data_IF_021502412311
#
_entry.id   IF_021502412311
#
_cell.length_a   1.000
_cell.length_b   1.000
_cell.length_c   1.000
_cell.angle_alpha   90.00
_cell.angle_beta   90.00
_cell.angle_gamma   90.00
#
_symmetry.space_group_name_H-M   'P 1'
#
loop_
_entity.id
_entity.type
_entity.pdbx_description
1 polymer ?
#
# COMPACT_ATOMS: atom_id res chain seq x y z
N UNK A 1 -0.60 14.83 46.65
CA UNK A 1 -1.11 13.81 45.82
C UNK A 1 -1.66 14.12 44.43
N UNK A 2 -2.23 15.53 43.76
CA UNK A 2 -2.37 15.50 42.68
C UNK A 2 -1.13 15.27 41.74
N UNK A 3 -0.10 16.28 42.14
CA UNK A 3 1.15 16.13 41.18
C UNK A 3 2.16 14.94 41.08
N UNK A 4 1.80 13.97 42.14
CA UNK A 4 2.46 12.80 41.70
C UNK A 4 1.60 12.04 40.93
N UNK A 5 0.38 11.97 41.01
CA UNK A 5 -0.57 11.29 40.15
C UNK A 5 -0.62 11.73 38.45
N UNK A 6 -0.24 13.50 38.44
CA UNK A 6 0.15 14.08 37.21
C UNK A 6 1.51 14.05 36.48
N UNK A 7 2.30 13.74 37.30
CA UNK A 7 3.49 13.13 36.86
C UNK A 7 3.59 11.58 36.65
N UNK A 8 3.56 10.84 37.21
CA UNK A 8 2.91 9.33 36.87
C UNK A 8 2.13 8.90 35.28
N UNK A 9 1.34 9.96 35.31
CA UNK A 9 -0.01 9.86 34.21
C UNK A 9 1.05 10.70 32.60
N UNK A 10 2.13 11.93 32.93
CA UNK A 10 2.78 12.26 32.07
C UNK A 10 4.01 11.27 31.88
N UNK A 11 4.64 10.31 32.26
CA UNK A 11 5.14 9.75 32.11
C UNK A 11 5.09 8.25 31.61
N UNK A 12 3.99 7.49 32.11
CA UNK A 12 2.70 6.69 31.10
C UNK A 12 2.64 7.34 29.86
N UNK A 13 2.13 8.37 29.21
CA UNK A 13 2.52 8.88 27.87
C UNK A 13 3.44 8.85 27.46
N UNK A 14 4.55 9.75 27.94
CA UNK A 14 6.29 8.97 26.70
C UNK A 14 6.41 8.15 27.04
N UNK A 15 6.09 7.03 27.78
CA UNK A 15 6.58 6.01 27.60
C UNK A 15 5.60 5.48 25.99
N UNK A 16 4.21 6.18 25.85
CA UNK A 16 3.47 5.13 25.25
C UNK A 16 3.68 6.03 23.93
N UNK A 17 4.14 7.25 23.73
CA UNK A 17 4.45 7.97 22.55
C UNK A 17 5.94 7.44 21.82
N UNK A 18 6.89 6.90 23.27
CA UNK A 18 8.30 6.84 22.60
C UNK A 18 7.78 5.07 22.01
N UNK A 19 6.68 4.05 21.63
CA UNK A 19 6.76 3.36 21.19
C UNK A 19 5.45 2.93 20.02
N UNK A 20 4.94 4.05 19.58
CA UNK A 20 3.79 4.38 18.81
C UNK A 20 5.02 4.71 17.49
N UNK A 21 4.15 3.50 16.79
CA UNK A 21 4.43 3.16 15.75
C UNK A 21 3.73 4.56 14.34
N UNK A 22 4.58 5.40 13.75
CA UNK A 22 4.33 6.61 13.03
C UNK A 22 4.38 6.46 11.80
N UNK A 23 3.43 6.39 10.78
CA UNK A 23 3.48 6.48 9.37
C UNK A 23 3.26 7.31 8.70
N UNK A 24 3.54 7.79 7.58
CA UNK A 24 3.21 9.06 6.74
C UNK A 24 2.21 8.60 5.50
N UNK A 25 1.16 9.06 4.97
CA UNK A 25 0.74 8.38 3.88
C UNK A 25 0.69 9.63 2.59
N UNK A 26 0.66 8.94 1.27
CA UNK A 26 -0.13 9.61 0.28
C UNK A 26 -0.82 8.75 -0.58
N UNK A 27 -1.69 9.46 -1.55
CA UNK A 27 -2.65 9.19 -2.19
C UNK A 27 -2.28 9.81 -3.82
N UNK A 28 -2.09 8.54 -4.87
CA UNK A 28 -2.44 9.33 -6.44
C UNK A 28 -3.01 8.47 -7.18
N UNK A 29 -3.14 8.74 -8.20
CA UNK A 29 -3.75 8.20 -9.38
C UNK A 29 -3.23 7.92 -10.49
N UNK A 30 -3.38 6.81 -11.20
CA UNK A 30 -2.95 6.42 -12.77
C UNK A 30 -3.90 5.53 -13.51
N UNK A 31 -4.37 6.24 -14.33
CA UNK A 31 -5.38 5.35 -15.85
C UNK A 31 -4.32 4.43 -16.38
N UNK A 32 -4.74 2.76 -16.44
CA UNK A 32 -4.35 1.79 -17.03
C UNK A 32 -5.07 1.07 -17.59
N UNK A 33 -4.78 0.08 -18.57
CA UNK A 33 -5.22 -0.80 -19.24
C UNK A 33 -5.13 -1.96 -18.69
N UNK A 34 -6.04 -3.49 -17.90
CA UNK A 34 -5.12 -4.36 -17.88
C UNK A 34 -6.47 -5.43 -18.42
N UNK A 35 -6.01 -7.04 -18.70
CA UNK A 35 -7.11 -8.07 -18.72
C UNK A 35 -6.59 -8.89 -17.71
N UNK A 36 -7.82 -9.92 -18.05
CA UNK A 36 -7.56 -11.19 -17.14
C UNK A 36 -7.76 -12.05 -18.23
N UNK A 37 -7.06 -13.00 -18.72
CA UNK A 37 -7.27 -13.80 -19.30
C UNK A 37 -8.05 -15.55 -19.32
N UNK A 38 -7.54 -15.65 -18.13
CA UNK A 38 -8.56 -16.76 -17.46
C UNK A 38 -9.83 -16.62 -17.13
N UNK A 39 -10.19 -15.39 -16.84
CA UNK A 39 -11.69 -15.08 -16.57
C UNK A 39 -12.71 -16.11 -17.74
N UNK A 40 -12.45 -16.07 -18.93
CA UNK A 40 -12.67 -16.60 -20.29
C UNK A 40 -12.87 -18.44 -19.71
N UNK A 41 -11.69 -18.21 -19.03
CA UNK A 41 -11.93 -20.22 -19.52
C UNK A 41 -12.02 -20.64 -17.73
N UNK A 42 -11.32 -20.04 -16.61
CA UNK A 42 -12.23 -21.03 -15.16
C UNK A 42 -13.82 -20.52 -15.27
N UNK A 43 -13.96 -21.77 -14.54
CA UNK A 43 -15.09 -22.15 -14.43
C UNK A 43 -16.31 -21.41 -13.56
N UNK A 44 -15.44 -21.49 -12.61
CA UNK A 44 -15.39 -20.42 -11.01
C UNK A 44 -15.96 -18.54 -11.57
N UNK A 45 -15.43 -18.38 -13.14
CA UNK A 45 -15.62 -16.90 -13.25
C UNK A 45 -16.57 -16.82 -14.43
N UNK A 46 -16.52 -17.83 -15.24
CA UNK A 46 -17.00 -17.94 -16.80
C UNK A 46 -18.28 -19.15 -16.15
N UNK A 47 -19.12 -18.23 -15.42
CA UNK A 47 -20.18 -19.05 -15.23
C UNK A 47 -21.67 -18.81 -16.02
N UNK A 48 -21.68 -18.01 -16.52
CA UNK A 48 -23.18 -17.88 -17.66
C UNK A 48 -23.81 -17.02 -16.33
N UNK A 49 -24.02 -17.31 -15.17
CA UNK A 49 -24.96 -16.42 -14.42
C UNK A 49 -24.89 -15.40 -14.07
N UNK A 50 -25.70 -15.09 -12.87
CA UNK A 50 -25.33 -13.68 -12.21
C UNK A 50 -23.97 -13.05 -11.46
N UNK A 51 -23.01 -13.98 -11.66
CA UNK A 51 -21.49 -13.89 -10.78
C UNK A 51 -20.74 -14.15 -11.81
N UNK A 52 -21.40 -14.25 -13.35
CA UNK A 52 -20.03 -14.52 -14.55
C UNK A 52 -19.54 -13.54 -14.54
N UNK A 53 -17.82 -13.27 -14.54
CA UNK A 53 -17.16 -11.82 -14.75
C UNK A 53 -16.09 -12.38 -15.80
N UNK A 54 -16.61 -13.26 -16.95
CA UNK A 54 -15.43 -13.58 -18.36
C UNK A 54 -15.52 -12.47 -19.00
N UNK A 55 -15.96 -11.14 -18.74
CA UNK A 55 -15.52 -9.65 -19.44
C UNK A 55 -14.58 -9.18 -19.13
N UNK A 56 -14.07 -9.45 -18.19
CA UNK A 56 -12.66 -9.20 -17.18
C UNK A 56 -11.72 -9.67 -18.42
N UNK A 57 -11.66 -10.75 -19.14
CA UNK A 57 -10.41 -11.53 -19.96
C UNK A 57 -10.27 -10.34 -21.10
N UNK A 58 -11.28 -9.62 -21.58
CA UNK A 58 -11.04 -8.62 -22.76
C UNK A 58 -10.44 -7.44 -21.70
N UNK A 59 -9.22 -6.16 -22.55
CA UNK A 59 -8.36 -5.52 -22.18
C UNK A 59 -9.59 -4.51 -21.81
N UNK A 60 -9.14 -4.13 -20.20
CA UNK A 60 -10.27 -2.69 -20.00
C UNK A 60 -9.73 -1.75 -19.55
N UNK A 61 -10.16 -0.89 -18.89
CA UNK A 61 -9.61 0.72 -18.62
C UNK A 61 -10.25 0.87 -17.03
N UNK A 62 -9.25 1.35 -16.23
CA UNK A 62 -9.91 1.72 -14.81
C UNK A 62 -8.94 3.00 -14.71
N UNK A 63 -9.23 3.88 -13.36
CA UNK A 63 -8.56 4.69 -13.02
C UNK A 63 -8.06 4.13 -11.51
N UNK A 64 -6.72 3.60 -11.26
CA UNK A 64 -5.81 3.30 -10.60
C UNK A 64 -6.16 3.98 -9.10
N UNK A 65 -6.30 3.97 -7.95
CA UNK A 65 -6.49 4.38 -6.66
C UNK A 65 -4.84 4.05 -6.52
N UNK A 66 -3.98 4.40 -5.80
CA UNK A 66 -2.89 3.78 -5.18
C UNK A 66 -2.96 4.75 -3.70
N UNK A 67 -2.85 4.11 -2.35
CA UNK A 67 -2.39 4.90 -1.18
C UNK A 67 -0.98 4.55 -0.70
N UNK A 68 -0.44 4.78 -0.33
CA UNK A 68 1.12 4.05 0.38
C UNK A 68 1.19 4.73 1.76
N UNK A 69 1.47 3.77 2.81
CA UNK A 69 1.85 4.32 4.04
C UNK A 69 3.48 3.97 4.16
N UNK A 70 4.46 4.59 4.80
CA UNK A 70 5.65 3.93 5.03
C UNK A 70 6.19 4.84 6.39
N UNK A 71 6.69 3.80 7.41
CA UNK A 71 7.39 3.93 8.59
C UNK A 71 7.98 5.36 8.19
N UNK A 72 7.59 6.42 9.22
CA UNK A 72 8.88 7.20 9.99
C UNK A 72 9.39 7.32 11.26
N UNK A 73 10.25 7.94 11.56
CA UNK A 73 11.20 7.47 12.74
C UNK A 73 11.46 8.78 13.78
N UNK A 74 10.55 9.78 13.48
CA UNK A 74 10.81 10.90 14.33
C UNK A 74 9.61 11.62 13.41
N UNK A 75 9.10 12.83 14.39
CA UNK A 75 7.83 13.78 14.15
C UNK A 75 7.87 14.78 13.12
N UNK A 76 9.38 14.84 13.07
CA UNK A 76 9.52 16.11 11.90
C UNK A 76 10.55 16.40 10.32
N UNK A 77 9.02 15.58 9.50
CA UNK A 77 9.02 15.23 8.46
C UNK A 77 10.49 14.24 7.63
N UNK A 78 10.27 13.42 8.51
CA UNK A 78 11.40 12.38 8.51
C UNK A 78 11.24 11.88 7.01
N UNK A 79 9.93 11.89 6.55
CA UNK A 79 9.65 11.46 4.85
C UNK A 79 8.84 12.70 4.42
N UNK A 80 9.30 14.06 3.98
CA UNK A 80 8.25 14.93 3.57
C UNK A 80 7.34 14.24 2.08
N UNK A 81 5.75 14.09 2.97
CA UNK A 81 5.45 13.26 1.83
C UNK A 81 4.92 14.01 0.23
N UNK A 82 5.05 15.72 0.31
CA UNK A 82 4.37 16.02 -1.00
C UNK A 82 5.74 15.37 -1.95
N UNK A 83 6.70 15.55 -1.48
CA UNK A 83 8.73 15.22 -1.92
C UNK A 83 7.61 13.48 -2.42
N UNK A 84 7.61 12.95 -1.57
CA UNK A 84 7.37 11.37 -1.68
C UNK A 84 6.13 11.09 -2.71
N UNK A 85 5.24 11.27 -2.84
CA UNK A 85 3.96 11.57 -3.47
C UNK A 85 4.80 12.11 -5.39
N UNK A 86 5.27 12.73 -5.22
CA UNK A 86 5.62 13.59 -6.32
C UNK A 86 6.85 12.77 -6.92
N UNK A 87 7.81 12.16 -5.91
CA UNK A 87 8.44 10.33 -6.47
C UNK A 87 7.82 9.31 -7.01
N UNK A 88 6.66 9.14 -5.71
CA UNK A 88 5.79 7.91 -6.34
C UNK A 88 4.90 8.02 -7.97
N UNK A 89 4.77 9.17 -8.23
CA UNK A 89 4.06 9.49 -9.61
C UNK A 89 5.28 9.25 -10.31
N UNK A 90 6.16 9.51 -10.33
CA UNK A 90 7.18 9.87 -11.31
C UNK A 90 8.12 7.93 -11.42
N UNK A 91 7.69 7.33 -11.27
CA UNK A 91 7.81 6.15 -11.19
C UNK A 91 7.08 5.57 -12.36
N UNK A 92 5.66 6.18 -12.83
CA UNK A 92 5.06 6.31 -13.81
C UNK A 92 4.95 7.15 -14.39
N UNK A 93 5.40 6.88 -15.48
CA UNK A 93 5.80 8.12 -16.75
C UNK A 93 5.01 8.16 -17.59
N UNK A 94 3.98 7.25 -17.74
CA UNK A 94 3.18 7.19 -19.27
C UNK A 94 2.25 7.69 -18.66
N UNK A 95 1.12 8.14 -19.47
CA UNK A 95 -0.05 8.94 -19.21
C UNK A 95 -1.50 7.70 -19.29
N UNK A 96 -0.92 6.52 -19.72
CA UNK A 96 -1.87 5.67 -19.73
C UNK A 96 -1.16 4.16 -19.43
N UNK A 97 -1.35 3.51 -18.16
CA UNK A 97 -0.05 2.21 -18.37
C UNK A 97 -0.55 0.81 -18.38
N UNK A 98 0.19 0.67 -19.75
CA UNK A 98 -0.01 -0.90 -20.23
C UNK A 98 0.86 -2.31 -19.05
N UNK A 99 -0.74 -2.26 -18.18
CA UNK A 99 -0.45 -3.17 -17.26
C UNK A 99 -0.55 -4.94 -17.56
N UNK A 100 -0.85 -5.21 -18.98
CA UNK A 100 -1.18 -6.52 -19.58
C UNK A 100 -2.14 -7.27 -18.02
N UNK A 101 -1.95 -8.16 -17.95
CA UNK A 101 -2.58 -9.40 -17.08
C UNK A 101 -2.23 -9.15 -15.22
N UNK A 102 -1.78 -7.84 -15.13
CA UNK A 102 -1.58 -7.15 -13.40
C UNK A 102 -2.89 -7.04 -12.95
N UNK A 103 -2.92 -7.89 -11.85
CA UNK A 103 -3.72 -7.77 -10.64
C UNK A 103 -3.50 -5.95 -9.49
N UNK A 104 -4.43 -5.92 -8.95
CA UNK A 104 -3.77 -4.63 -7.65
C UNK A 104 -2.54 -5.32 -7.08
N UNK A 105 -2.95 -6.80 -6.72
CA UNK A 105 -1.79 -7.57 -5.70
C UNK A 105 -0.28 -7.53 -6.48
N UNK A 106 -0.18 -7.52 -7.61
CA UNK A 106 1.16 -7.59 -8.20
C UNK A 106 1.53 -5.88 -8.39
N UNK A 107 0.38 -5.22 -8.77
CA UNK A 107 1.07 -4.03 -8.93
C UNK A 107 1.51 -3.06 -7.35
N UNK A 108 0.84 -3.36 -6.60
CA UNK A 108 1.56 -3.16 -5.04
C UNK A 108 2.86 -4.17 -4.81
N UNK A 109 3.10 -4.93 -4.99
CA UNK A 109 4.09 -6.01 -4.67
C UNK A 109 5.38 -4.96 -6.26
N UNK A 110 5.28 -4.79 -7.42
CA UNK A 110 6.23 -4.15 -7.93
C UNK A 110 6.23 -2.27 -7.10
N UNK A 111 5.44 -2.15 -7.07
CA UNK A 111 5.77 -0.62 -6.52
C UNK A 111 6.54 -0.73 -5.01
N UNK A 112 6.70 -2.12 -4.38
CA UNK A 112 7.18 -1.67 -2.82
C UNK A 112 8.04 -2.00 -3.25
N UNK A 113 8.37 -3.25 -4.37
CA UNK A 113 10.43 -3.37 -4.69
C UNK A 113 10.80 -1.82 -4.92
N UNK A 114 10.17 -0.67 -5.77
CA UNK A 114 10.62 -0.08 -5.63
C UNK A 114 11.14 1.21 -4.56
N UNK A 115 9.84 1.03 -4.01
CA UNK A 115 10.18 1.67 -2.25
C UNK A 115 11.18 0.96 -1.52
N UNK A 116 11.77 0.04 -1.59
CA UNK A 116 12.04 -1.11 -1.12
C UNK A 116 13.90 -0.48 -1.21
N UNK A 117 13.95 -0.66 -2.40
CA UNK A 117 15.07 0.26 -3.05
C UNK A 117 15.58 1.35 -2.58
N UNK A 118 14.20 2.11 -2.55
CA UNK A 118 15.05 3.72 -2.00
C UNK A 118 14.73 3.62 -0.41
N UNK A 119 14.08 2.80 0.59
CA UNK A 119 13.65 3.00 1.88
C UNK A 119 14.20 1.39 2.32
N UNK A 120 14.88 0.77 2.19
CA UNK A 120 15.12 -0.67 2.54
C UNK A 120 14.58 -0.89 4.05
N UNK A 121 14.68 0.04 5.23
CA UNK A 121 14.50 -0.50 6.96
C UNK A 121 13.01 0.02 6.92
N UNK A 122 11.90 0.11 6.34
CA UNK A 122 10.68 0.70 6.79
C UNK A 122 9.78 -0.36 6.15
N UNK A 123 9.25 -0.30 7.44
CA UNK A 123 7.59 -0.98 6.83
C UNK A 123 6.80 -0.39 5.72
N UNK A 124 5.73 -0.80 4.98
CA UNK A 124 5.24 -0.08 4.04
C UNK A 124 3.71 -0.68 3.45
N UNK A 125 2.72 -0.16 3.75
CA UNK A 125 1.49 -0.88 3.19
C UNK A 125 1.27 0.49 1.61
N UNK A 126 0.72 -0.80 1.16
CA UNK A 126 0.01 -0.34 0.07
C UNK A 126 -1.12 -1.09 -0.66
N UNK A 127 -2.16 -0.07 -0.98
CA UNK A 127 -3.67 -0.37 -0.85
C UNK A 127 -3.94 0.39 -2.93
N UNK A 128 -3.95 -0.94 -3.56
CA UNK A 128 -4.23 -0.59 -5.22
C UNK A 128 -5.23 -0.73 -5.02
N UNK A 129 -6.59 0.11 -5.94
CA UNK A 129 -7.93 -0.04 -6.25
C UNK A 129 -8.45 0.44 -7.88
N UNK A 130 -8.96 -0.27 -7.74
CA UNK A 130 -9.94 -0.21 -9.38
C UNK A 130 -10.74 1.19 -8.92
N UNK A 131 -10.69 2.09 -9.86
CA UNK A 131 -12.01 3.41 -9.62
C UNK A 131 -12.16 3.24 -8.51
N UNK A 132 -11.34 3.54 -7.32
CA UNK A 132 -11.26 3.55 -5.58
C UNK A 132 -12.75 2.61 -5.25
N UNK A 133 -13.07 1.81 -5.95
CA UNK A 133 -14.42 0.69 -5.40
C UNK A 133 -14.11 -0.63 -5.12
N UNK A 134 -12.64 -1.19 -5.77
CA UNK A 134 -12.39 -2.35 -5.59
C UNK A 134 -11.07 -2.46 -5.35
N UNK A 135 -10.46 -2.94 -4.37
CA UNK A 135 -8.62 -3.31 -4.48
C UNK A 135 -8.27 -4.14 -3.86
N UNK A 136 -7.06 -4.18 -3.51
CA UNK A 136 -5.89 -4.78 -2.36
C UNK A 136 -5.46 -4.09 -1.66
N UNK A 137 -5.14 -4.26 -0.22
CA UNK A 137 -4.20 -4.11 0.52
C UNK A 137 -2.91 -4.85 1.18
N UNK A 138 -1.64 -4.36 0.90
CA UNK A 138 -0.93 -5.57 1.21
C UNK A 138 0.06 -4.53 2.40
N UNK A 139 0.32 -5.67 3.19
CA UNK A 139 1.15 -4.70 4.45
C UNK A 139 2.70 -5.35 4.66
N UNK A 140 3.73 -4.92 4.19
CA UNK A 140 4.69 -5.15 3.73
C UNK A 140 5.73 -5.10 5.42
N UNK A 141 5.75 -5.87 6.30
CA UNK A 141 6.12 -5.63 7.27
C UNK A 141 7.46 -5.84 7.55
N UNK A 142 8.23 -5.30 8.33
CA UNK A 142 9.60 -5.53 9.09
C UNK A 142 9.87 -6.42 10.12
N UNK A 143 10.38 -8.15 10.12
CA UNK A 143 10.48 -8.41 10.85
C UNK A 143 11.40 -8.25 11.97
N UNK A 144 11.28 -7.44 13.31
CA UNK A 144 11.86 -7.52 14.31
C UNK A 144 13.19 -8.37 14.91
N UNK A 145 14.37 -7.85 14.49
CA UNK A 145 15.61 -8.86 14.67
C UNK A 145 15.44 -9.57 16.04
N UNK A 146 14.58 -8.93 17.01
CA UNK A 146 14.29 -9.68 18.58
C UNK A 146 12.86 -11.24 18.45
N UNK A 147 12.09 -10.75 17.45
CA UNK A 147 11.31 -11.62 16.08
C UNK A 147 12.04 -12.98 15.92
N UNK A 148 12.91 -13.02 15.87
CA UNK A 148 13.84 -13.69 14.91
C UNK A 148 14.69 -14.93 15.87
N UNK A 149 14.62 -13.85 17.04
CA UNK A 149 15.61 -15.26 18.17
C UNK A 149 14.81 -15.64 18.95
N UNK A 150 13.55 -15.65 18.91
CA UNK A 150 12.54 -16.77 19.91
C UNK A 150 11.98 -17.86 19.09
N UNK A 151 12.69 -18.23 18.45
CA UNK A 151 12.62 -20.06 18.10
C UNK A 151 13.46 -20.71 18.73
#
# INVERSE_FOLDING_TARGET
MNQQREQALAEQREQIMGRAERKIWVTFRKEGIHKYPAAATDPNLCTAGEYDVSFLANAHRHIFHFRVWIDVFHNDRDIEFIQFKRWLEGLYNKDILQLDFKSCEMMADDLYTKIAGRYPDRAVWIEVAEDGENGALIKYEISHPNMSIKI
#
